data_IF_753129320948
#
_entry.id   IF_753129320948
#
_cell.length_a   1.000
_cell.length_b   1.000
_cell.length_c   1.000
_cell.angle_alpha   90.00
_cell.angle_beta   90.00
_cell.angle_gamma   90.00
#
_symmetry.space_group_name_H-M   'P 1'
#
loop_
_entity.id
_entity.type
_entity.pdbx_description
1 polymer ?
#
# COMPACT_ATOMS: atom_id res chain seq x y z
N UNK A 1 13.33 -8.18 7.94
CA UNK A 1 14.46 -7.44 8.94
C UNK A 1 16.11 -8.65 8.46
N UNK A 2 15.73 -9.50 8.90
CA UNK A 2 17.50 -10.14 8.55
C UNK A 2 17.47 -10.38 7.05
N UNK A 3 16.81 -10.47 5.98
CA UNK A 3 17.18 -10.35 4.35
C UNK A 3 18.03 -9.10 4.62
N UNK A 4 17.42 -8.10 4.61
CA UNK A 4 17.90 -6.76 4.93
C UNK A 4 19.73 -6.18 5.04
N UNK A 5 19.55 -6.98 6.79
CA UNK A 5 20.93 -7.27 7.19
C UNK A 5 21.73 -8.02 6.48
N UNK A 6 21.69 -8.99 6.03
CA UNK A 6 22.26 -9.57 5.31
C UNK A 6 22.80 -9.23 4.21
N UNK A 7 22.11 -8.79 3.60
CA UNK A 7 22.69 -7.54 2.04
C UNK A 7 23.33 -7.03 2.16
N UNK A 8 23.47 -5.94 3.62
CA UNK A 8 24.04 -4.37 3.76
C UNK A 8 25.25 -5.22 4.86
N UNK A 9 25.31 -6.09 5.00
CA UNK A 9 26.92 -6.88 5.93
C UNK A 9 26.43 -5.98 6.83
N UNK A 10 25.02 -5.81 8.11
CA UNK A 10 24.61 -5.71 9.11
C UNK A 10 24.95 -3.95 9.07
N UNK A 11 25.28 -3.05 7.77
CA UNK A 11 25.84 -1.63 7.94
C UNK A 11 24.66 -0.34 8.58
N UNK A 12 24.87 0.53 8.97
CA UNK A 12 23.95 1.51 9.32
C UNK A 12 22.90 2.10 8.42
N UNK A 13 22.62 1.65 7.12
CA UNK A 13 22.23 2.03 5.72
C UNK A 13 21.16 0.77 6.21
N UNK A 14 21.28 -0.47 6.52
CA UNK A 14 19.97 -1.33 6.69
C UNK A 14 18.83 -0.33 7.32
N UNK A 15 19.04 0.12 8.52
CA UNK A 15 17.66 1.03 9.83
C UNK A 15 17.34 1.79 8.18
N UNK A 16 17.96 2.73 7.27
CA UNK A 16 17.51 3.50 6.30
C UNK A 16 16.70 2.37 5.70
N UNK A 17 16.90 1.68 4.75
CA UNK A 17 16.19 0.89 3.96
C UNK A 17 14.99 0.26 4.43
N UNK A 18 15.40 -0.17 5.57
CA UNK A 18 13.60 -0.84 6.24
C UNK A 18 13.32 0.58 6.67
N UNK A 19 13.51 1.04 7.40
CA UNK A 19 12.34 2.37 7.45
C UNK A 19 11.42 3.05 6.00
N UNK A 20 12.62 3.07 4.86
CA UNK A 20 11.49 3.29 3.87
C UNK A 20 10.81 2.49 3.28
N UNK A 21 10.64 0.78 3.98
CA UNK A 21 10.29 -0.43 2.73
C UNK A 21 8.84 -0.50 3.84
N UNK A 22 9.06 0.33 5.00
CA UNK A 22 7.79 0.56 6.42
C UNK A 22 7.14 1.87 5.57
N UNK A 23 7.46 2.44 5.46
CA UNK A 23 6.74 4.15 4.98
C UNK A 23 6.12 3.61 3.87
N UNK A 24 6.10 2.62 3.06
CA UNK A 24 5.12 2.40 1.88
C UNK A 24 4.00 1.34 2.35
N UNK A 25 3.54 1.40 3.49
CA UNK A 25 2.58 0.56 4.37
C UNK A 25 2.17 1.51 4.53
N UNK A 26 2.46 2.96 5.38
CA UNK A 26 1.46 3.84 5.48
C UNK A 26 0.51 4.67 4.46
N UNK A 27 2.08 5.04 3.53
CA UNK A 27 1.42 5.32 1.68
C UNK A 27 0.19 4.58 1.27
N UNK A 28 0.40 3.20 1.44
CA UNK A 28 -0.54 1.91 1.03
C UNK A 28 -1.84 2.22 1.48
N UNK A 29 -1.71 2.90 2.84
CA UNK A 29 -3.44 3.19 3.45
C UNK A 29 -4.20 4.11 2.82
N UNK A 30 -3.26 5.43 2.47
CA UNK A 30 -3.91 6.34 2.36
C UNK A 30 -4.13 5.92 0.53
N UNK A 31 -3.61 5.35 -0.17
CA UNK A 31 -3.89 5.21 -1.84
C UNK A 31 -4.97 3.93 -1.58
N UNK A 32 -4.74 3.28 -0.75
CA UNK A 32 -6.35 2.37 -0.35
C UNK A 32 -7.67 3.16 -0.19
N UNK A 33 -7.84 4.12 0.83
CA UNK A 33 -9.20 4.99 1.13
C UNK A 33 -9.07 5.48 -0.37
N UNK A 34 -8.27 6.04 -0.49
CA UNK A 34 -8.76 6.87 -2.03
C UNK A 34 -9.11 5.84 -3.24
N UNK A 35 -8.72 5.15 -3.30
CA UNK A 35 -9.44 3.79 -4.19
C UNK A 35 -10.98 3.69 -3.65
N UNK A 36 -11.06 3.15 -2.26
CA UNK A 36 -12.39 3.06 -1.64
C UNK A 36 -13.39 4.01 -1.91
N UNK A 37 -12.86 5.25 -2.07
CA UNK A 37 -13.85 6.50 -2.53
C UNK A 37 -14.16 6.72 -3.98
N UNK A 38 -13.10 6.32 -4.39
CA UNK A 38 -13.47 6.18 -6.22
C UNK A 38 -14.55 5.17 -6.37
N UNK A 39 -14.43 3.95 -5.64
CA UNK A 39 -15.35 3.17 -6.38
C UNK A 39 -16.99 3.65 -5.36
N UNK A 40 -16.45 4.09 -4.56
CA UNK A 40 -18.13 4.62 -4.73
C UNK A 40 -18.40 6.05 -4.98
N UNK A 41 -17.89 7.04 -5.56
CA UNK A 41 -18.23 7.43 -6.15
C UNK A 41 -18.83 7.08 -7.64
N UNK A 42 -18.16 6.32 -8.25
CA UNK A 42 -18.45 5.38 -9.43
C UNK A 42 -19.91 4.93 -9.12
N UNK A 43 -20.49 3.91 -7.89
CA UNK A 43 -21.20 3.64 -7.48
C UNK A 43 -22.49 4.45 -7.09
N UNK A 44 -22.27 5.94 -6.76
CA UNK A 44 -23.15 6.95 -6.49
C UNK A 44 -23.57 7.44 -7.80
N UNK A 45 -22.41 7.74 -8.87
CA UNK A 45 -22.70 8.12 -10.34
C UNK A 45 -23.39 7.16 -11.45
N UNK A 46 -23.78 6.06 -10.85
CA UNK A 46 -24.43 5.01 -11.36
C UNK A 46 -23.46 4.05 -12.61
N UNK A 47 -22.24 4.54 -12.36
CA UNK A 47 -21.45 3.62 -13.71
C UNK A 47 -21.13 2.19 -12.76
N UNK A 48 -20.86 1.49 -13.14
CA UNK A 48 -20.77 -0.02 -13.24
C UNK A 48 -19.61 -0.66 -12.84
N UNK A 49 -19.77 -0.67 -11.37
CA UNK A 49 -17.97 -1.35 -11.10
C UNK A 49 -18.15 -2.77 -11.47
N UNK A 50 -17.29 -3.65 -11.62
CA UNK A 50 -17.94 -5.55 -11.98
C UNK A 50 -18.51 -6.06 -10.42
N UNK A 51 -19.18 -6.90 -10.34
CA UNK A 51 -19.56 -7.24 -9.10
C UNK A 51 -18.57 -8.18 -7.60
N UNK A 52 -17.26 -8.48 -8.74
CA UNK A 52 -16.27 -8.92 -7.85
C UNK A 52 -15.62 -7.67 -6.91
N UNK A 53 -15.85 -6.73 -7.74
CA UNK A 53 -14.95 -5.70 -7.27
C UNK A 53 -15.88 -4.91 -6.05
N UNK A 54 -16.99 -4.61 -5.57
CA UNK A 54 -18.03 -4.38 -5.38
C UNK A 54 -18.16 -5.17 -3.82
N UNK A 55 -17.45 -6.79 -3.91
CA UNK A 55 -17.51 -7.43 -2.44
C UNK A 55 -16.51 -7.36 -1.73
N UNK A 56 -15.36 -7.28 -3.00
CA UNK A 56 -14.04 -7.50 -1.89
C UNK A 56 -13.47 -5.87 -1.07
#
# INVERSE_FOLDING_TARGET
RMYILNQFSGTSRCSVVYGKILSILSELRTLGMQNSNMCISLKLKNRKLPPFLEEI
#
